data_IF_037907818531
#
_entry.id   IF_037907818531
#
_cell.length_a   1.000
_cell.length_b   1.000
_cell.length_c   1.000
_cell.angle_alpha   90.00
_cell.angle_beta   90.00
_cell.angle_gamma   90.00
#
_symmetry.space_group_name_H-M   'P 1'
#
loop_
_entity.id
_entity.type
_entity.pdbx_description
1 polymer ?
#
# COMPACT_ATOMS: atom_id res chain seq x y z
N UNK A 1 19.63 -29.94 -0.16
CA UNK A 1 19.25 -29.36 -1.50
C UNK A 1 18.64 -28.20 -1.09
N UNK A 2 18.76 -26.95 -1.36
CA UNK A 2 18.01 -25.95 -1.32
C UNK A 2 16.30 -25.81 -1.53
N UNK A 3 15.31 -25.65 -0.48
CA UNK A 3 14.11 -25.37 -0.58
C UNK A 3 13.45 -23.99 -0.48
N UNK A 4 14.47 -23.11 -0.54
CA UNK A 4 13.45 -21.95 -0.61
C UNK A 4 12.67 -21.33 -2.07
N UNK A 5 12.26 -20.80 -1.46
CA UNK A 5 11.07 -20.56 -3.04
C UNK A 5 11.90 -19.30 -3.45
N UNK A 6 11.69 -19.52 -4.47
CA UNK A 6 12.46 -18.62 -5.83
C UNK A 6 11.66 -18.56 -6.92
N UNK A 7 11.52 -17.27 -7.59
CA UNK A 7 10.81 -16.73 -8.76
C UNK A 7 8.87 -16.68 -8.55
N UNK A 8 8.38 -17.34 -9.80
CA UNK A 8 6.99 -16.65 -9.48
C UNK A 8 6.03 -18.00 -8.60
N UNK A 9 4.86 -17.75 -7.75
CA UNK A 9 4.40 -18.24 -7.14
C UNK A 9 3.66 -17.96 -6.01
N UNK A 10 2.75 -19.27 -6.18
CA UNK A 10 0.67 -18.82 -5.31
C UNK A 10 1.33 -19.19 -3.71
N UNK A 11 1.08 -18.51 -2.48
CA UNK A 11 1.09 -19.10 -1.15
C UNK A 11 -0.50 -18.56 -0.70
N UNK A 12 -0.56 -19.34 -0.12
CA UNK A 12 -1.79 -19.55 0.77
C UNK A 12 -1.71 -19.47 2.51
N UNK A 13 -1.96 -18.42 2.67
CA UNK A 13 -1.68 -18.32 4.65
C UNK A 13 -2.94 -19.70 5.42
N UNK A 14 -2.72 -19.55 6.22
CA UNK A 14 -3.91 -20.31 7.08
C UNK A 14 -5.02 -19.63 7.45
N UNK A 15 -5.17 -18.53 7.43
CA UNK A 15 -6.13 -17.81 7.89
C UNK A 15 -6.64 -17.25 6.85
N UNK A 16 -6.62 -18.03 5.12
CA UNK A 16 -7.38 -17.47 3.88
C UNK A 16 -6.74 -16.69 3.04
N UNK A 17 -5.97 -15.45 3.38
CA UNK A 17 -5.11 -14.63 2.94
C UNK A 17 -4.07 -15.48 1.63
N UNK A 18 -3.75 -14.77 0.37
CA UNK A 18 -3.22 -15.22 -0.73
C UNK A 18 -2.25 -14.38 -1.04
N UNK A 19 -1.16 -14.86 -1.34
CA UNK A 19 0.03 -13.74 -1.93
C UNK A 19 0.73 -14.90 -3.96
N UNK A 20 0.36 -13.52 -4.42
CA UNK A 20 0.77 -14.26 -5.85
C UNK A 20 1.83 -13.73 -6.35
N UNK A 21 2.98 -13.87 -6.25
CA UNK A 21 3.97 -12.95 -7.01
C UNK A 21 5.33 -13.93 -7.08
N UNK A 22 6.41 -12.86 -7.14
CA UNK A 22 7.76 -13.30 -6.97
C UNK A 22 8.40 -13.73 -5.66
N UNK A 23 9.42 -14.64 -5.21
CA UNK A 23 9.64 -15.01 -4.31
C UNK A 23 11.58 -14.97 -4.18
N UNK A 24 12.13 -14.37 -3.49
CA UNK A 24 13.30 -14.73 -3.44
C UNK A 24 14.05 -14.58 -1.84
N UNK A 25 14.40 -16.05 -1.82
CA UNK A 25 15.03 -17.10 -0.57
C UNK A 25 13.85 -16.55 0.37
N UNK A 26 12.39 -17.27 -0.34
CA UNK A 26 11.32 -17.75 0.76
C UNK A 26 11.24 -16.53 0.75
N UNK A 27 11.31 -15.09 0.86
CA UNK A 27 10.54 -13.85 0.71
C UNK A 27 9.96 -13.32 -0.24
N UNK A 28 8.83 -12.96 -0.26
CA UNK A 28 8.21 -11.73 -1.43
C UNK A 28 9.44 -10.95 -1.64
N UNK A 29 9.46 -10.66 -3.21
CA UNK A 29 10.52 -9.91 -4.01
C UNK A 29 10.21 -9.36 -5.22
N UNK A 30 10.27 -8.20 -5.55
CA UNK A 30 9.64 -7.90 -6.98
C UNK A 30 7.87 -8.00 -6.86
N UNK A 31 7.48 -8.24 -7.86
CA UNK A 31 6.53 -7.50 -8.32
C UNK A 31 5.54 -8.68 -7.62
N UNK A 32 4.30 -7.98 -6.45
CA UNK A 32 3.21 -9.24 -6.24
C UNK A 32 2.25 -8.89 -6.20
N UNK A 33 0.83 -9.46 -5.93
CA UNK A 33 -0.28 -9.42 -5.16
C UNK A 33 -0.81 -9.96 -4.05
N UNK A 34 -1.47 -9.88 -3.16
CA UNK A 34 -1.80 -10.19 -1.59
C UNK A 34 -2.82 -9.98 -1.26
N UNK A 35 -4.02 -11.03 -0.89
CA UNK A 35 -5.53 -10.64 -0.84
C UNK A 35 -5.77 -11.34 0.62
N UNK A 36 -7.03 -10.63 0.89
CA UNK A 36 -7.21 -11.07 2.81
C UNK A 36 -8.78 -11.66 2.40
N UNK A 37 -9.11 -12.21 3.33
CA UNK A 37 -10.54 -12.93 3.40
C UNK A 37 -11.64 -12.00 3.52
N UNK A 38 -10.97 -10.76 4.18
CA UNK A 38 -12.14 -9.66 4.24
C UNK A 38 -12.26 -8.58 2.86
N UNK A 39 -11.32 -8.63 2.17
CA UNK A 39 -11.18 -8.42 0.57
C UNK A 39 -10.55 -7.36 0.25
N UNK A 40 -9.81 -7.29 1.59
CA UNK A 40 -8.87 -6.45 1.48
C UNK A 40 -7.51 -6.92 0.50
N UNK A 41 -6.27 -6.43 -0.48
CA UNK A 41 -5.70 -6.40 -1.30
C UNK A 41 -4.83 -5.52 -1.06
N UNK A 42 -3.14 -6.39 -1.60
CA UNK A 42 -2.17 -5.57 -2.11
C UNK A 42 -1.72 -6.05 -3.24
N UNK A 43 -1.33 -4.99 -4.41
CA UNK A 43 -0.49 -5.10 -5.49
C UNK A 43 0.51 -4.24 -5.77
N UNK A 44 1.60 -4.69 -5.65
CA UNK A 44 2.97 -3.78 -6.05
C UNK A 44 3.94 -4.49 -5.92
N UNK A 45 5.27 -3.77 -4.99
CA UNK A 45 6.34 -4.14 -5.32
C UNK A 45 6.75 -4.44 -3.99
N UNK A 46 7.14 -5.82 -3.75
CA UNK A 46 7.66 -6.03 -2.58
C UNK A 46 9.44 -6.31 -2.44
N UNK A 47 10.38 -5.99 -1.39
CA UNK A 47 11.61 -6.29 -1.18
C UNK A 47 12.02 -6.86 0.26
N UNK A 48 11.81 -8.28 -0.23
CA UNK A 48 12.95 -8.92 1.46
C UNK A 48 11.19 -9.21 1.94
N UNK A 49 9.75 -9.30 1.49
CA UNK A 49 9.06 -9.73 2.44
C UNK A 49 8.16 -8.60 2.92
N UNK A 50 8.89 -7.46 2.37
CA UNK A 50 7.84 -5.83 3.17
C UNK A 50 7.86 -4.97 1.90
N UNK A 51 6.41 -4.48 1.57
CA UNK A 51 6.14 -3.64 0.37
C UNK A 51 7.14 -2.31 0.70
N UNK A 52 7.39 -2.56 -0.62
CA UNK A 52 8.15 -1.39 -0.81
C UNK A 52 8.81 -1.08 -2.21
N UNK A 53 9.11 0.15 -2.25
CA UNK A 53 8.39 0.76 -4.01
C UNK A 53 7.22 1.42 -4.24
N UNK A 54 6.55 0.79 -5.29
CA UNK A 54 5.29 1.44 -5.66
C UNK A 54 4.48 0.27 -5.48
N UNK A 55 2.82 0.65 -5.17
CA UNK A 55 1.66 -0.29 -4.54
C UNK A 55 0.51 0.28 -4.75
N UNK A 56 -0.29 -0.36 -4.82
CA UNK A 56 -1.38 -0.32 -4.63
C UNK A 56 -2.36 -0.69 -3.48
N UNK A 57 -2.72 -0.29 -2.46
CA UNK A 57 -3.53 -1.40 -1.19
C UNK A 57 -5.00 -0.66 -1.44
N UNK A 58 -5.63 -1.95 -1.30
CA UNK A 58 -7.34 -1.53 -1.45
C UNK A 58 -7.53 -1.92 0.18
N UNK A 59 -8.35 -1.36 1.17
CA UNK A 59 -9.25 -1.85 2.39
C UNK A 59 -10.47 -2.69 1.87
N UNK A 60 -10.93 -3.22 2.84
CA UNK A 60 -12.14 -3.57 2.91
C UNK A 60 -13.16 -3.11 2.68
N UNK A 61 -13.11 -1.75 3.40
CA UNK A 61 -14.56 -0.73 3.22
C UNK A 61 -14.54 0.14 1.39
N UNK A 62 -13.26 0.08 0.60
CA UNK A 62 -13.31 0.47 -0.57
C UNK A 62 -12.28 1.63 -0.66
N UNK A 63 -11.58 2.14 0.45
CA UNK A 63 -10.62 3.09 0.27
C UNK A 63 -9.40 2.58 -0.01
N UNK A 64 -8.47 3.41 -0.65
CA UNK A 64 -7.15 2.58 -1.20
C UNK A 64 -6.26 3.45 -1.25
N UNK A 65 -5.05 3.07 -1.03
CA UNK A 65 -4.24 3.84 -1.15
C UNK A 65 -3.32 3.56 -2.62
N UNK A 66 -2.41 4.34 -2.76
CA UNK A 66 -1.62 4.43 -4.30
C UNK A 66 -0.40 5.18 -4.48
N UNK A 67 0.67 4.33 -4.30
CA UNK A 67 1.79 5.26 -4.58
C UNK A 67 3.10 4.22 -3.59
N UNK A 68 3.59 5.41 -3.02
CA UNK A 68 4.79 4.15 -2.64
C UNK A 68 4.82 4.09 -0.81
N UNK A 69 5.86 2.93 -0.66
CA UNK A 69 5.57 2.19 0.45
C UNK A 69 7.61 2.10 0.56
N UNK A 70 7.87 2.06 2.32
CA UNK A 70 8.71 1.66 2.62
C UNK A 70 9.21 0.81 3.59
N UNK A 71 9.36 -0.35 3.82
CA UNK A 71 9.36 -1.42 4.55
C UNK A 71 8.04 -1.31 5.23
N UNK A 72 7.18 -1.49 4.37
CA UNK A 72 5.53 -1.76 4.98
C UNK A 72 5.00 -0.42 5.38
N UNK A 73 5.74 0.36 5.33
CA UNK A 73 4.75 1.61 5.99
C UNK A 73 4.45 2.60 4.42
N UNK A 74 3.25 3.25 3.89
CA UNK A 74 3.11 4.60 3.47
C UNK A 74 4.26 5.67 3.36
N UNK A 75 5.23 5.69 2.58
CA UNK A 75 5.82 6.55 2.80
C UNK A 75 6.37 7.35 1.30
N UNK A 76 6.91 8.84 1.30
CA UNK A 76 6.98 9.58 0.02
C UNK A 76 5.81 9.81 -0.63
N UNK A 77 5.29 9.87 -1.84
CA UNK A 77 4.21 10.39 -2.66
C UNK A 77 2.99 9.33 -3.03
N UNK A 78 1.95 9.95 -2.63
CA UNK A 78 1.11 8.72 -2.86
C UNK A 78 -0.49 9.29 -2.88
N UNK A 79 -1.20 9.05 -3.52
CA UNK A 79 -3.11 9.27 -3.51
C UNK A 79 -3.42 7.98 -2.52
N UNK A 80 -4.46 8.93 -1.30
CA UNK A 80 -5.11 7.78 -0.77
C UNK A 80 -6.93 8.86 -0.94
N UNK A 81 -7.50 7.17 -1.17
CA UNK A 81 -9.20 7.88 -1.32
C UNK A 81 -9.67 7.02 0.14
N UNK A 82 -10.47 7.87 0.77
CA UNK A 82 -11.35 7.46 1.29
C UNK A 82 -12.71 6.97 1.04
N UNK A 83 -13.21 5.78 1.75
CA UNK A 83 -14.50 5.35 1.28
C UNK A 83 -15.55 6.26 1.07
N UNK A 84 -15.84 7.55 1.50
CA UNK A 84 -16.63 8.21 1.32
C UNK A 84 -16.26 9.54 0.38
N UNK A 85 -15.58 9.61 -0.08
CA UNK A 85 -15.15 10.05 -1.49
C UNK A 85 -14.12 11.41 -1.09
N UNK A 86 -13.33 10.88 0.12
CA UNK A 86 -12.20 11.92 0.27
C UNK A 86 -11.23 11.49 -0.41
N UNK A 87 -10.16 12.58 -0.83
CA UNK A 87 -8.73 12.13 -1.45
C UNK A 87 -7.72 12.91 -0.87
N UNK A 88 -6.85 12.26 -0.78
CA UNK A 88 -5.25 13.53 -0.70
C UNK A 88 -4.20 12.96 -1.43
N UNK A 89 -3.79 13.95 -1.67
CA UNK A 89 -2.43 13.99 -2.96
C UNK A 89 -1.52 14.32 -2.21
N UNK A 90 -0.41 13.75 -2.00
CA UNK A 90 0.94 14.20 -1.35
C UNK A 90 1.87 13.76 -0.99
N UNK A 91 2.65 14.00 0.02
CA UNK A 91 3.49 13.50 0.89
C UNK A 91 3.60 12.92 1.95
N UNK A 92 3.85 11.50 2.37
CA UNK A 92 3.57 10.92 3.35
C UNK A 92 4.73 10.40 4.37
N UNK A 93 4.95 10.19 5.22
CA UNK A 93 5.53 9.45 6.37
C UNK A 93 4.88 8.95 6.90
N UNK A 94 5.37 7.46 7.70
CA UNK A 94 5.37 6.49 8.75
C UNK A 94 3.32 5.99 8.61
N UNK A 95 3.12 6.42 7.63
CA UNK A 95 1.52 6.37 7.18
C UNK A 95 1.18 7.16 7.73
N UNK A 96 1.62 8.61 7.40
CA UNK A 96 0.57 9.78 8.11
C UNK A 96 0.89 10.86 6.82
N UNK A 97 0.13 11.68 6.81
CA UNK A 97 0.08 12.91 5.83
C UNK A 97 1.05 13.75 6.76
N UNK A 98 2.24 13.52 6.17
CA UNK A 98 3.17 14.44 6.08
C UNK A 98 3.78 15.37 5.02
N UNK A 99 4.21 16.64 4.76
CA UNK A 99 5.02 17.36 4.13
C UNK A 99 3.73 18.19 3.17
N UNK A 100 3.83 18.53 1.77
CA UNK A 100 2.71 19.08 0.95
C UNK A 100 1.73 18.40 0.89
N UNK A 101 0.77 18.38 0.78
CA UNK A 101 -0.37 17.80 -0.07
C UNK A 101 -1.40 18.69 -0.44
N UNK A 102 -2.46 17.84 -1.10
CA UNK A 102 -3.74 18.37 -1.67
C UNK A 102 -5.02 17.41 -0.64
N UNK A 103 -5.99 17.96 -0.52
CA UNK A 103 -6.97 17.46 0.30
C UNK A 103 -8.44 17.89 -0.27
N UNK A 104 -9.05 17.00 -0.68
CA UNK A 104 -10.38 16.78 -1.53
C UNK A 104 -11.34 16.57 -0.79
N UNK A 105 -12.28 16.93 -1.19
CA UNK A 105 -13.68 16.52 -0.26
C UNK A 105 -15.33 16.46 -1.17
N UNK A 106 -15.76 15.05 -1.04
CA UNK A 106 -17.09 15.28 -2.13
C UNK A 106 -18.01 16.24 -2.79
N UNK A 107 -18.01 17.55 -1.71
CA UNK A 107 -18.85 18.76 -2.08
C UNK A 107 -17.64 19.58 -3.11
N UNK A 108 -16.26 19.44 -3.24
CA UNK A 108 -15.80 20.18 -4.34
C UNK A 108 -14.88 21.13 -3.54
N UNK A 109 -15.07 21.15 -1.95
CA UNK A 109 -13.72 21.69 -0.71
C UNK A 109 -12.34 21.09 -0.84
N UNK A 110 -11.70 22.16 -1.06
CA UNK A 110 -10.00 21.77 -1.32
C UNK A 110 -9.06 22.14 -0.19
N UNK A 111 -8.60 21.63 0.42
CA UNK A 111 -7.54 22.29 0.91
C UNK A 111 -5.79 21.80 0.58
N UNK A 112 -5.25 22.83 -0.22
CA UNK A 112 -3.50 22.62 -0.61
C UNK A 112 -2.56 23.63 0.43
N UNK A 113 -1.80 22.77 1.12
CA UNK A 113 -0.37 23.03 1.70
C UNK A 113 0.06 21.81 2.59
N UNK A 114 0.49 22.37 4.31
CA UNK A 114 1.33 21.46 4.78
C UNK A 114 0.50 20.92 5.43
N UNK A 115 1.36 19.40 5.83
CA UNK A 115 0.86 18.68 6.73
C UNK A 115 1.74 18.16 7.62
N UNK A 116 1.60 17.97 9.03
CA UNK A 116 2.63 17.45 9.98
C UNK A 116 1.73 16.49 10.86
N UNK A 117 2.16 15.16 10.75
CA UNK A 117 1.76 14.05 11.42
C UNK A 117 -0.02 13.82 11.18
N UNK A 118 -0.28 14.07 10.28
CA UNK A 118 -1.92 14.17 9.66
C UNK A 118 -2.45 15.41 10.27
N UNK A 119 -1.64 16.26 10.56
CA UNK A 119 -2.41 17.58 11.04
C UNK A 119 -1.98 19.25 10.26
N UNK A 120 -3.15 19.94 9.71
CA UNK A 120 -3.22 20.60 9.00
C UNK A 120 -2.01 22.06 9.64
#
# INVERSE_FOLDING_TARGET
>A
MNDKAEGHGVYTHMDGAQYSGFWKEDKQHGKGKETWPDGAMYEGDYQMGKKHGHGTFVWSDGSYYQGQFFENNIEGLGQYRWSDGREYHGQWRNNKMDGRGVFTWPDGRRYEGEYFEDRK
#
